data_IF_897985190485
#
_entry.id   IF_897985190485
#
_cell.length_a   1.000
_cell.length_b   1.000
_cell.length_c   1.000
_cell.angle_alpha   90.00
_cell.angle_beta   90.00
_cell.angle_gamma   90.00
#
_symmetry.space_group_name_H-M   'P 1'
#
loop_
_entity.id
_entity.type
_entity.pdbx_description
1 polymer ?
#
# COMPACT_ATOMS: atom_id res chain seq x y z
N UNK A 1 -5.90 -23.73 1.67
CA UNK A 1 -5.21 -23.08 0.42
C UNK A 1 -4.81 -21.80 0.95
N UNK A 2 -3.72 -21.10 0.64
CA UNK A 2 -2.76 -19.67 1.04
C UNK A 2 -3.33 -18.94 0.07
N UNK A 3 -3.28 -17.75 0.00
CA UNK A 3 -3.33 -17.12 -1.00
C UNK A 3 -2.25 -15.52 -0.46
N UNK A 4 -1.40 -15.33 -1.49
CA UNK A 4 -0.25 -14.50 -1.01
C UNK A 4 -0.57 -13.60 -2.05
N UNK A 5 -0.17 -12.03 -1.73
CA UNK A 5 0.46 -10.77 -2.00
C UNK A 5 1.11 -10.03 -2.49
N UNK A 6 1.32 -9.47 -3.36
CA UNK A 6 2.91 -8.78 -3.24
C UNK A 6 2.49 -6.93 -3.83
N UNK A 7 2.97 -6.30 -3.09
CA UNK A 7 2.86 -4.45 -3.18
C UNK A 7 3.89 -4.19 -4.13
N UNK A 8 3.22 -3.10 -4.94
CA UNK A 8 4.02 -2.57 -6.11
C UNK A 8 3.86 -1.07 -5.84
N UNK A 9 5.20 -0.72 -4.96
CA UNK A 9 4.88 0.59 -4.38
C UNK A 9 5.94 1.35 -4.93
N UNK A 10 5.82 2.73 -5.48
CA UNK A 10 6.47 3.76 -5.54
C UNK A 10 5.60 5.31 -5.01
N UNK A 11 4.65 5.34 -4.45
CA UNK A 11 3.85 6.85 -4.07
C UNK A 11 2.95 6.56 -2.88
N UNK A 12 3.70 6.37 -1.70
CA UNK A 12 3.40 6.14 -0.50
C UNK A 12 4.25 6.98 0.53
N UNK A 13 3.33 7.86 1.17
CA UNK A 13 4.07 8.78 1.76
C UNK A 13 3.80 8.35 3.41
N UNK A 14 5.13 7.74 4.25
CA UNK A 14 4.52 7.70 6.10
C UNK A 14 5.06 9.09 6.48
N UNK A 15 4.26 9.38 7.52
CA UNK A 15 4.05 10.34 8.49
C UNK A 15 5.07 9.95 9.46
N UNK A 16 6.26 9.64 9.77
CA UNK A 16 7.37 8.99 10.15
C UNK A 16 7.84 10.37 11.22
N UNK A 17 7.35 10.83 11.60
CA UNK A 17 7.21 12.10 12.45
C UNK A 17 6.65 11.34 14.15
N UNK A 18 5.08 11.34 13.48
CA UNK A 18 4.18 10.66 14.13
C UNK A 18 4.13 9.03 14.70
N UNK A 19 4.45 8.73 13.86
CA UNK A 19 5.32 7.36 13.81
C UNK A 19 5.73 6.85 14.57
N UNK A 20 7.13 7.67 14.84
CA UNK A 20 8.37 7.71 15.58
C UNK A 20 8.02 8.02 16.77
N UNK A 21 6.85 8.54 17.25
CA UNK A 21 6.03 9.03 18.34
C UNK A 21 5.00 7.97 19.13
N UNK A 22 4.51 7.61 18.42
CA UNK A 22 3.18 6.37 18.49
C UNK A 22 3.74 5.10 18.73
N UNK A 23 4.91 4.71 17.73
CA UNK A 23 5.25 2.99 17.41
C UNK A 23 6.33 2.84 17.84
N UNK A 24 6.76 1.50 18.61
CA UNK A 24 7.93 1.02 18.92
C UNK A 24 8.58 0.71 17.49
N UNK A 25 9.93 0.48 17.37
CA UNK A 25 11.22 0.27 16.28
C UNK A 25 10.46 -1.48 16.73
N UNK A 26 10.23 -2.28 17.62
CA UNK A 26 9.79 -3.78 17.77
C UNK A 26 8.59 -3.98 16.93
N UNK A 27 7.60 -2.74 16.72
CA UNK A 27 6.29 -2.98 16.00
C UNK A 27 6.86 -3.06 14.60
N UNK A 28 7.36 -2.53 14.41
CA UNK A 28 8.02 -1.95 13.08
C UNK A 28 8.90 -3.67 12.35
N UNK A 29 9.03 -3.76 12.97
CA UNK A 29 10.19 -5.45 12.56
C UNK A 29 9.35 -6.68 12.63
N UNK A 30 8.06 -6.04 13.88
CA UNK A 30 7.27 -7.78 13.71
C UNK A 30 6.64 -7.61 12.50
N UNK A 31 6.21 -6.03 12.11
CA UNK A 31 5.27 -6.17 10.65
C UNK A 31 5.72 -5.88 9.90
N UNK A 32 7.18 -6.83 9.86
CA UNK A 32 8.11 -6.88 8.48
C UNK A 32 8.51 -5.49 7.61
N UNK A 33 8.28 -4.30 8.46
CA UNK A 33 8.39 -2.77 8.06
C UNK A 33 10.52 -2.72 8.52
N UNK A 34 11.25 -2.02 7.54
CA UNK A 34 12.47 -1.81 7.76
C UNK A 34 12.24 -0.30 7.43
N UNK A 35 13.16 0.12 8.20
CA UNK A 35 13.06 1.44 8.78
C UNK A 35 14.47 2.62 8.55
N UNK A 36 14.82 3.77 8.54
CA UNK A 36 16.29 4.38 8.40
C UNK A 36 15.83 5.49 9.90
N UNK A 37 17.04 4.89 10.46
CA UNK A 37 17.18 5.87 12.33
C UNK A 37 17.93 7.37 11.52
N UNK A 38 16.91 7.96 12.11
CA UNK A 38 18.36 9.90 12.50
C UNK A 38 19.11 8.97 13.85
N UNK A 39 19.66 10.35 13.90
CA UNK A 39 20.63 9.90 14.75
C UNK A 39 20.36 9.75 16.32
N UNK A 40 19.21 10.45 16.64
CA UNK A 40 18.39 10.96 17.51
C UNK A 40 17.22 9.53 17.68
N UNK A 41 17.67 8.30 16.93
CA UNK A 41 16.28 7.66 16.62
C UNK A 41 14.97 7.26 16.52
N UNK A 42 14.92 8.51 15.57
CA UNK A 42 13.77 9.09 15.32
C UNK A 42 13.54 8.15 13.51
N UNK A 43 12.45 7.41 12.98
CA UNK A 43 12.38 7.17 12.16
C UNK A 43 12.50 8.27 11.15
N UNK A 44 12.88 8.49 9.95
CA UNK A 44 13.16 9.16 8.80
C UNK A 44 12.70 8.19 7.87
N UNK A 45 12.88 7.07 7.09
CA UNK A 45 12.21 6.60 6.16
C UNK A 45 11.35 5.28 6.51
N UNK A 46 10.52 4.81 6.11
CA UNK A 46 9.85 3.04 5.83
C UNK A 46 10.25 2.38 4.47
N UNK A 47 10.94 1.67 4.81
CA UNK A 47 11.00 0.92 3.17
C UNK A 47 10.20 -0.45 3.68
N UNK A 48 9.13 -0.47 3.12
CA UNK A 48 8.23 -1.47 2.88
C UNK A 48 8.71 -2.78 2.09
N UNK A 49 9.75 -4.00 2.57
CA UNK A 49 9.79 -5.36 1.71
C UNK A 49 8.71 -5.86 1.69
N UNK A 50 8.22 -5.65 0.42
CA UNK A 50 6.86 -6.44 -0.43
C UNK A 50 6.77 -7.22 -1.31
N UNK A 51 8.17 -7.42 -1.01
CA UNK A 51 8.73 -9.33 -1.65
C UNK A 51 8.31 -10.36 -1.28
N UNK A 52 8.33 -10.11 0.27
CA UNK A 52 7.95 -11.42 1.28
C UNK A 52 6.30 -11.66 0.68
N UNK A 53 5.99 -12.70 -0.14
CA UNK A 53 4.63 -13.25 0.14
C UNK A 53 3.70 -13.37 1.27
N UNK A 54 2.60 -12.52 1.42
CA UNK A 54 2.36 -12.15 2.80
C UNK A 54 0.74 -12.52 2.11
N UNK A 55 0.05 -13.41 3.62
CA UNK A 55 -1.28 -13.89 3.27
C UNK A 55 -1.65 -12.23 3.80
N UNK A 56 -3.37 -12.55 2.69
CA UNK A 56 -3.90 -11.53 2.51
C UNK A 56 -4.77 -10.32 3.83
N UNK A 57 -5.24 -11.70 4.81
CA UNK A 57 -5.40 -11.75 6.16
C UNK A 57 -4.79 -10.42 7.21
N UNK A 58 -3.37 -10.92 7.55
CA UNK A 58 -2.26 -9.91 8.06
C UNK A 58 -1.84 -8.89 7.30
N UNK A 59 -2.27 -8.49 5.91
CA UNK A 59 -2.32 -7.30 5.29
C UNK A 59 -3.33 -6.63 5.27
N UNK A 60 -4.18 -6.64 5.50
CA UNK A 60 -5.24 -6.08 5.74
C UNK A 60 -5.64 -5.69 7.43
N UNK A 61 -5.32 -6.31 8.20
CA UNK A 61 -4.52 -6.00 9.65
C UNK A 61 -3.75 -4.77 9.61
N UNK A 62 -2.82 -5.35 9.16
CA UNK A 62 -2.34 -4.17 8.75
C UNK A 62 -1.54 -3.11 8.59
N UNK A 63 -2.78 -3.26 7.54
CA UNK A 63 -2.96 -2.19 6.49
C UNK A 63 -3.65 -1.05 6.92
N UNK A 64 -4.53 -1.78 8.10
CA UNK A 64 -5.62 -1.04 9.20
C UNK A 64 -4.80 -0.20 10.45
N UNK A 65 -3.59 -1.10 10.52
CA UNK A 65 -2.94 -0.01 11.66
C UNK A 65 -2.09 1.22 10.82
N UNK A 66 -1.64 0.90 10.25
CA UNK A 66 -0.72 1.70 9.33
C UNK A 66 -1.31 2.93 8.43
N UNK A 67 -2.89 2.80 8.54
CA UNK A 67 -3.43 4.00 7.08
C UNK A 67 -3.22 4.96 8.32
N UNK A 68 -3.24 5.47 9.20
CA UNK A 68 -3.30 6.42 10.04
C UNK A 68 -2.19 6.90 10.17
N UNK A 69 -0.97 6.87 9.83
CA UNK A 69 0.29 7.62 9.62
C UNK A 69 0.59 7.70 8.00
N UNK A 70 -0.22 7.16 6.94
CA UNK A 70 -0.30 7.56 5.94
C UNK A 70 -0.46 8.79 5.49
N UNK A 71 0.18 9.75 4.58
CA UNK A 71 -0.40 11.03 4.24
C UNK A 71 -1.27 10.65 3.17
N UNK A 72 -2.28 11.63 2.83
CA UNK A 72 -3.20 12.02 2.01
C UNK A 72 -2.31 12.25 1.02
N UNK A 73 -3.17 11.56 -0.25
CA UNK A 73 -2.23 11.76 -1.14
C UNK A 73 -1.64 10.44 -1.93
N UNK A 74 -1.37 9.65 -0.88
CA UNK A 74 -0.50 8.55 -1.11
C UNK A 74 -1.67 7.70 -2.09
N UNK A 75 -0.78 6.62 -2.90
CA UNK A 75 -1.02 5.50 -3.66
C UNK A 75 -0.32 4.02 -3.34
N UNK A 76 -1.02 3.03 -2.68
CA UNK A 76 -0.48 1.85 -3.03
C UNK A 76 -1.45 1.05 -3.46
N UNK A 77 -0.67 -0.26 -4.49
CA UNK A 77 -1.21 -1.36 -5.04
C UNK A 77 -0.86 -2.42 -4.71
N UNK A 78 -1.57 -3.40 -4.71
CA UNK A 78 -1.71 -4.82 -4.50
C UNK A 78 -1.86 -5.50 -5.52
N UNK A 79 -0.96 -7.29 -6.04
CA UNK A 79 -1.37 -7.88 -6.83
C UNK A 79 -1.59 -9.30 -5.72
N UNK A 80 -2.53 -9.90 -6.01
CA UNK A 80 -3.32 -11.38 -5.46
C UNK A 80 -2.25 -12.21 -6.83
N UNK A 81 -2.64 -13.60 -6.37
CA UNK A 81 -1.88 -14.56 -6.78
C UNK A 81 -3.21 -14.91 -8.36
N UNK A 82 -3.85 -14.73 -7.89
CA UNK A 82 -4.96 -14.93 -9.17
C UNK A 82 -5.14 -13.69 -10.18
N UNK A 83 -5.48 -14.32 -11.47
CA UNK A 83 -5.33 -13.49 -12.47
C UNK A 83 -6.13 -12.80 -12.66
N UNK A 84 -6.46 -11.12 -12.11
CA UNK A 84 -7.61 -10.57 -11.61
C UNK A 84 -7.54 -9.93 -10.66
N UNK A 85 -6.88 -10.54 -9.52
CA UNK A 85 -6.52 -10.09 -7.92
C UNK A 85 -5.80 -8.80 -7.69
N UNK A 86 -6.15 -7.95 -8.38
CA UNK A 86 -5.12 -6.35 -8.11
C UNK A 86 -5.89 -5.58 -7.43
N UNK A 87 -5.89 -4.55 -7.09
CA UNK A 87 -6.09 -3.66 -5.36
C UNK A 87 -5.31 -2.74 -5.52
N UNK A 88 -6.02 -1.14 -5.59
CA UNK A 88 -5.41 0.18 -5.58
C UNK A 88 -5.99 0.65 -4.21
N UNK A 89 -5.09 1.21 -2.98
CA UNK A 89 -5.81 1.80 -2.06
C UNK A 89 -5.10 3.49 -2.62
N UNK A 90 -6.02 4.58 -2.01
CA UNK A 90 -5.77 5.68 -2.21
C UNK A 90 -6.44 6.54 -0.67
N UNK A 91 -5.53 6.79 -0.44
CA UNK A 91 -5.51 7.58 1.08
C UNK A 91 -5.75 9.43 0.84
N UNK A 92 -7.62 9.25 0.97
CA UNK A 92 -7.75 10.81 0.72
C UNK A 92 -8.60 11.48 1.87
N UNK A 93 -8.08 12.53 2.58
CA UNK A 93 -8.59 13.16 4.11
C UNK A 93 -9.07 12.43 5.05
N UNK A 94 -8.12 11.39 5.30
CA UNK A 94 -8.14 10.25 6.48
C UNK A 94 -9.04 9.35 6.17
N UNK A 95 -9.42 9.33 4.86
CA UNK A 95 -10.79 7.85 4.28
C UNK A 95 -9.11 7.22 3.40
N UNK A 96 -9.92 5.88 3.07
CA UNK A 96 -9.15 5.21 2.18
C UNK A 96 -10.33 5.10 1.31
N UNK A 97 -10.07 4.74 0.21
CA UNK A 97 -11.00 4.58 -1.58
C UNK A 97 -10.24 3.18 -1.91
N UNK A 98 -10.72 1.59 -1.54
CA UNK A 98 -10.43 1.25 -2.29
C UNK A 98 -11.06 0.58 -4.13
N UNK A 99 -10.56 0.42 -5.06
CA UNK A 99 -10.69 0.07 -5.80
C UNK A 99 -9.80 -0.94 -6.48
N UNK A 100 -11.14 -2.29 -7.26
CA UNK A 100 -10.31 -3.57 -8.18
C UNK A 100 -10.03 -2.88 -9.72
N UNK A 101 -8.27 -3.33 -9.62
CA UNK A 101 -7.34 -3.05 -10.71
C UNK A 101 -7.89 -3.99 -11.90
N UNK A 102 -8.12 -3.61 -12.92
CA UNK A 102 -8.31 -4.44 -14.24
C UNK A 102 -7.46 -4.91 -14.87
N UNK A 103 -6.14 -5.55 -15.11
CA UNK A 103 -5.39 -5.33 -16.43
C UNK A 103 -5.76 -5.71 -17.66
N UNK A 104 -5.90 -4.43 -18.77
CA UNK A 104 -6.87 -4.44 -19.76
C UNK A 104 -5.72 -3.97 -20.64
N UNK A 105 -5.22 -4.95 -22.22
CA UNK A 105 -4.40 -4.31 -23.01
C UNK A 105 -4.52 -3.18 -23.57
N UNK A 106 -3.56 -2.58 -23.83
CA UNK A 106 -3.50 -0.97 -24.48
C UNK A 106 -4.39 -0.55 -25.48
N UNK A 107 -4.57 -1.24 -26.11
CA UNK A 107 -5.66 -1.98 -27.20
C UNK A 107 -7.01 -1.46 -26.68
N UNK A 108 -7.47 -2.30 -25.89
CA UNK A 108 -8.87 -2.54 -24.77
C UNK A 108 -8.75 -1.36 -24.02
N UNK A 109 -8.10 -0.71 -23.20
CA UNK A 109 -7.66 0.63 -22.16
C UNK A 109 -8.37 1.88 -23.64
N UNK A 110 -7.55 1.96 -24.54
CA UNK A 110 -8.25 3.16 -25.44
C UNK A 110 -9.42 3.17 -25.91
N UNK A 111 -9.81 1.95 -26.18
CA UNK A 111 -11.75 1.58 -26.75
C UNK A 111 -12.17 2.31 -25.59
N UNK A 112 -11.81 1.37 -24.66
CA UNK A 112 -12.85 2.32 -23.07
C UNK A 112 -12.69 3.70 -22.83
N UNK A 113 -11.43 4.01 -23.04
CA UNK A 113 -11.43 5.71 -22.70
C UNK A 113 -12.36 6.79 -23.93
N UNK A 114 -12.38 5.93 -24.83
CA UNK A 114 -13.36 6.19 -26.28
C UNK A 114 -14.92 6.16 -25.79
N UNK A 115 -15.35 5.25 -25.30
CA UNK A 115 -16.75 4.97 -24.76
C UNK A 115 -16.83 5.82 -23.62
N UNK A 116 -16.22 5.42 -22.53
CA UNK A 116 -16.52 6.90 -21.34
C UNK A 116 -16.50 8.27 -21.28
N UNK A 117 -15.87 8.84 -22.19
CA UNK A 117 -15.84 10.42 -23.24
C UNK A 117 -17.00 10.91 -24.05
N UNK A 118 -17.87 9.83 -24.36
CA UNK A 118 -19.18 9.50 -25.20
C UNK A 118 -20.33 9.51 -24.08
N UNK A 119 -20.38 9.95 -22.57
CA UNK A 119 -21.21 9.65 -21.63
C UNK A 119 -20.70 11.01 -21.16
#
# INVERSE_FOLDING_TARGET
MGYSAKVVEDNMVIDCERLSAEISLDFLDENGWECELSPNGKVTEIHWDSSSNFYPDDMMAFFHKIRTYVKDGSYIYFCGEEVGDRWGFFFENGTVKCETLHLVRDSEYELLQKIKKKE
#
